data_IF_339893999047
#
_entry.id   IF_339893999047
#
_cell.length_a   1.000
_cell.length_b   1.000
_cell.length_c   1.000
_cell.angle_alpha   90.00
_cell.angle_beta   90.00
_cell.angle_gamma   90.00
#
_symmetry.space_group_name_H-M   'P 1'
#
loop_
_entity.id
_entity.type
_entity.pdbx_description
1 polymer ?
#
# COMPACT_ATOMS: atom_id res chain seq x y z
N UNK A 1 70.70 68.59 -101.45
CA UNK A 1 70.98 70.69 -101.18
C UNK A 1 70.58 71.25 -99.95
N UNK A 2 71.45 72.05 -99.73
CA UNK A 2 71.73 72.54 -97.98
C UNK A 2 70.23 72.91 -97.33
N UNK A 3 69.32 73.07 -98.39
CA UNK A 3 68.26 73.14 -97.44
C UNK A 3 67.18 71.83 -96.94
N UNK A 4 67.53 70.84 -97.83
CA UNK A 4 66.91 69.94 -97.02
C UNK A 4 67.95 68.95 -96.07
N UNK A 5 69.16 69.22 -96.11
CA UNK A 5 70.10 68.56 -95.09
C UNK A 5 69.70 69.63 -93.61
N UNK A 6 69.36 70.94 -93.41
CA UNK A 6 68.86 71.84 -92.63
C UNK A 6 66.99 71.14 -92.27
N UNK A 7 66.39 70.93 -93.25
CA UNK A 7 64.94 70.42 -92.92
C UNK A 7 65.06 69.09 -92.24
N UNK A 8 65.63 68.39 -93.02
CA UNK A 8 65.92 66.92 -92.02
C UNK A 8 66.61 66.98 -90.58
N UNK A 9 67.47 68.10 -90.24
CA UNK A 9 67.98 68.48 -88.65
C UNK A 9 67.33 68.95 -88.03
N UNK A 10 66.18 70.22 -88.57
CA UNK A 10 65.10 70.35 -87.81
C UNK A 10 64.13 69.83 -87.46
N UNK A 11 63.78 68.62 -88.52
CA UNK A 11 62.56 67.29 -87.78
C UNK A 11 63.20 66.42 -87.15
N UNK A 12 64.32 65.90 -87.12
CA UNK A 12 65.35 65.27 -86.17
C UNK A 12 65.19 65.97 -84.26
N UNK A 13 65.28 67.09 -84.65
CA UNK A 13 65.41 68.36 -83.21
C UNK A 13 63.92 67.83 -82.91
N UNK A 14 62.57 68.36 -83.53
CA UNK A 14 61.54 68.24 -83.51
C UNK A 14 60.68 67.45 -83.08
N UNK A 15 61.66 66.00 -83.64
CA UNK A 15 61.37 64.55 -82.52
C UNK A 15 61.29 64.78 -81.38
N UNK A 16 62.88 64.80 -81.48
CA UNK A 16 63.17 64.71 -79.53
C UNK A 16 62.96 65.19 -79.05
N UNK A 17 62.60 66.87 -79.41
CA UNK A 17 61.48 67.66 -78.26
C UNK A 17 60.55 67.11 -78.15
N UNK A 18 59.50 66.55 -78.80
CA UNK A 18 58.09 65.54 -78.72
C UNK A 18 58.28 64.43 -78.07
N UNK A 19 59.77 63.85 -78.01
CA UNK A 19 60.32 62.31 -77.63
C UNK A 19 60.05 62.87 -75.85
N UNK A 20 61.07 63.60 -75.81
CA UNK A 20 61.65 64.08 -74.36
C UNK A 20 60.03 64.81 -73.77
N UNK A 21 59.62 65.21 -74.62
CA UNK A 21 58.24 66.03 -73.56
C UNK A 21 56.84 65.13 -73.83
N UNK A 22 56.57 63.50 -74.29
CA UNK A 22 56.13 62.31 -74.00
C UNK A 22 56.89 61.86 -73.02
N UNK A 23 57.61 61.27 -72.72
CA UNK A 23 58.71 60.99 -71.93
C UNK A 23 58.30 61.27 -70.28
N UNK A 24 58.22 62.81 -70.62
CA UNK A 24 58.30 63.44 -68.95
C UNK A 24 56.97 63.50 -68.56
N UNK A 25 55.89 63.60 -69.82
CA UNK A 25 54.46 62.96 -69.10
C UNK A 25 54.29 61.81 -68.63
N UNK A 26 54.81 60.78 -69.65
CA UNK A 26 54.64 59.47 -68.71
C UNK A 26 55.42 59.38 -67.56
N UNK A 27 56.44 60.36 -66.89
CA UNK A 27 56.93 59.54 -65.73
C UNK A 27 56.12 60.33 -64.67
N UNK A 28 55.90 61.74 -64.91
CA UNK A 28 54.84 62.74 -63.84
C UNK A 28 53.81 61.85 -63.65
N UNK A 29 52.83 61.35 -64.79
CA UNK A 29 51.46 60.44 -64.42
C UNK A 29 51.79 58.88 -63.92
N UNK A 30 52.88 58.12 -64.02
CA UNK A 30 53.58 56.57 -63.99
C UNK A 30 53.03 56.45 -63.14
N UNK A 31 53.21 57.02 -61.28
CA UNK A 31 53.18 56.95 -60.08
C UNK A 31 51.58 56.78 -59.93
N UNK A 32 50.24 57.76 -60.34
CA UNK A 32 49.15 58.11 -60.18
C UNK A 32 48.36 56.75 -61.23
N UNK A 33 49.05 56.18 -62.50
CA UNK A 33 48.82 55.24 -63.32
C UNK A 33 48.75 54.33 -62.64
N UNK A 34 50.09 53.75 -61.79
CA UNK A 34 50.45 52.53 -61.22
C UNK A 34 49.48 52.62 -59.45
N UNK A 35 49.27 53.61 -59.05
CA UNK A 35 47.91 53.61 -58.19
C UNK A 35 46.53 53.18 -58.34
N UNK A 36 46.39 53.74 -59.39
CA UNK A 36 45.00 53.63 -60.03
C UNK A 36 44.86 51.75 -60.58
N UNK A 37 45.73 51.40 -61.09
CA UNK A 37 46.12 50.08 -61.84
C UNK A 37 45.89 49.16 -60.40
N UNK A 38 46.91 49.72 -59.03
CA UNK A 38 46.60 48.57 -57.97
C UNK A 38 45.31 48.41 -57.30
N UNK A 39 44.56 49.94 -57.43
CA UNK A 39 43.21 50.06 -56.88
C UNK A 39 42.66 49.46 -57.69
N UNK A 40 42.26 49.29 -58.98
CA UNK A 40 40.88 48.24 -59.92
C UNK A 40 42.05 46.81 -59.27
N UNK A 41 43.07 46.22 -59.58
CA UNK A 41 43.43 45.24 -59.25
C UNK A 41 43.29 44.68 -58.05
N UNK A 42 43.67 45.80 -56.78
CA UNK A 42 43.15 44.85 -55.36
C UNK A 42 41.40 44.95 -55.24
N UNK A 43 40.76 45.73 -55.67
CA UNK A 43 39.25 45.91 -55.88
C UNK A 43 38.68 44.41 -56.59
N UNK A 44 38.94 43.84 -57.53
CA UNK A 44 38.58 42.90 -58.50
C UNK A 44 38.55 41.68 -58.23
N UNK A 45 40.46 41.60 -57.21
CA UNK A 45 40.76 40.23 -56.38
C UNK A 45 39.79 40.12 -55.39
N UNK A 46 39.32 41.05 -54.58
CA UNK A 46 38.61 41.00 -53.49
C UNK A 46 37.17 41.04 -53.88
N UNK A 47 36.52 41.32 -54.78
CA UNK A 47 35.26 41.25 -55.80
C UNK A 47 34.97 39.60 -55.52
N UNK A 48 36.09 38.88 -56.86
CA UNK A 48 36.28 37.41 -57.13
C UNK A 48 36.09 36.57 -55.53
N UNK A 49 37.24 36.95 -54.41
CA UNK A 49 37.16 35.84 -53.45
C UNK A 49 35.49 36.41 -52.39
N UNK A 50 35.23 37.36 -52.49
CA UNK A 50 33.96 37.68 -51.38
C UNK A 50 32.46 36.98 -52.60
N UNK A 51 32.70 36.88 -53.68
CA UNK A 51 31.83 36.25 -54.56
C UNK A 51 31.63 34.75 -54.46
N UNK A 52 32.98 34.24 -54.56
CA UNK A 52 33.52 32.91 -53.96
C UNK A 52 32.79 32.47 -52.67
N UNK A 53 33.37 33.28 -51.28
CA UNK A 53 32.64 33.22 -49.91
C UNK A 53 31.09 33.22 -49.90
N UNK A 54 30.51 33.77 -50.77
CA UNK A 54 29.03 33.84 -50.59
C UNK A 54 28.48 32.41 -51.63
N UNK A 55 29.14 32.01 -52.54
CA UNK A 55 28.64 30.86 -53.14
C UNK A 55 28.91 29.81 -51.76
N UNK A 56 30.28 29.72 -50.81
CA UNK A 56 30.56 28.82 -50.39
C UNK A 56 29.60 28.49 -49.31
N UNK A 57 29.45 29.56 -48.22
CA UNK A 57 28.16 30.16 -47.52
C UNK A 57 26.51 29.35 -47.97
N UNK A 58 26.26 30.31 -48.87
CA UNK A 58 24.71 29.72 -49.29
C UNK A 58 24.94 27.93 -49.82
N UNK A 59 26.04 27.51 -50.01
CA UNK A 59 26.25 25.65 -49.97
C UNK A 59 25.70 25.20 -49.21
N UNK A 60 26.59 25.88 -47.55
CA UNK A 60 26.99 25.56 -45.95
C UNK A 60 25.27 25.58 -45.68
N UNK A 61 25.05 26.46 -45.73
CA UNK A 61 23.73 26.51 -45.35
C UNK A 61 22.43 25.78 -46.07
N UNK A 62 22.25 25.27 -47.41
CA UNK A 62 21.41 24.77 -47.93
C UNK A 62 22.01 22.88 -46.63
N UNK A 63 22.89 23.12 -46.62
CA UNK A 63 23.60 21.65 -46.01
C UNK A 63 22.80 21.65 -45.16
N UNK A 64 23.36 22.77 -44.23
CA UNK A 64 22.60 22.65 -42.62
C UNK A 64 20.88 22.83 -42.60
N UNK A 65 20.14 23.20 -43.31
CA UNK A 65 19.14 23.19 -43.63
C UNK A 65 18.65 22.10 -44.03
N UNK A 66 18.89 21.22 -44.90
CA UNK A 66 18.63 20.14 -44.97
C UNK A 66 18.72 19.39 -43.57
N UNK A 67 19.89 19.31 -43.45
CA UNK A 67 20.62 18.60 -41.55
C UNK A 67 19.33 18.83 -40.67
N UNK A 68 19.23 19.41 -40.16
CA UNK A 68 18.27 20.26 -39.08
C UNK A 68 16.60 19.62 -39.72
N UNK A 69 16.15 19.72 -40.87
CA UNK A 69 15.22 18.91 -41.25
C UNK A 69 14.50 17.46 -41.05
N UNK A 70 16.11 16.96 -41.61
CA UNK A 70 16.67 15.32 -41.51
C UNK A 70 16.04 15.26 -39.96
N UNK A 71 17.07 15.43 -39.35
CA UNK A 71 17.15 15.39 -37.65
C UNK A 71 15.59 15.54 -37.32
N UNK A 72 14.78 16.42 -37.04
CA UNK A 72 13.66 16.65 -36.64
C UNK A 72 12.81 15.81 -37.35
N UNK A 73 12.46 15.24 -38.61
CA UNK A 73 11.43 14.52 -39.13
C UNK A 73 11.58 13.16 -38.51
N UNK A 74 13.57 13.22 -38.54
CA UNK A 74 14.13 11.24 -37.59
C UNK A 74 13.36 11.89 -36.12
N UNK A 75 13.42 12.46 -35.01
CA UNK A 75 12.94 12.33 -34.25
C UNK A 75 11.33 12.77 -33.73
N UNK A 76 11.03 13.16 -34.86
CA UNK A 76 9.23 13.19 -34.72
C UNK A 76 9.05 11.66 -35.15
N UNK A 77 9.66 10.96 -35.87
CA UNK A 77 9.20 9.43 -36.59
C UNK A 77 9.00 8.88 -35.09
N UNK A 78 10.05 9.13 -34.76
CA UNK A 78 10.46 8.10 -33.29
C UNK A 78 8.89 8.33 -32.73
N UNK A 79 9.15 9.71 -32.22
CA UNK A 79 7.70 9.97 -31.30
C UNK A 79 6.33 9.44 -31.82
N UNK A 80 6.04 9.69 -32.78
CA UNK A 80 4.55 9.39 -33.45
C UNK A 80 4.86 7.74 -33.34
N UNK A 81 5.94 6.70 -33.64
CA UNK A 81 5.70 5.69 -33.28
C UNK A 81 5.86 5.09 -31.74
N UNK A 82 6.33 5.69 -31.01
CA UNK A 82 5.94 5.60 -29.37
C UNK A 82 4.78 5.55 -29.22
N UNK A 83 4.10 7.33 -29.37
CA UNK A 83 2.72 7.62 -29.11
C UNK A 83 2.10 6.19 -29.62
N UNK A 84 2.14 5.73 -30.80
CA UNK A 84 1.48 4.57 -31.11
C UNK A 84 1.19 3.19 -30.59
N UNK A 85 2.53 2.96 -29.86
CA UNK A 85 2.95 1.76 -29.18
C UNK A 85 2.16 2.22 -27.59
N UNK A 86 2.12 3.24 -26.95
CA UNK A 86 1.67 3.55 -25.59
C UNK A 86 0.36 3.45 -25.73
N UNK A 87 -0.19 3.98 -27.16
CA UNK A 87 -1.69 3.75 -27.05
C UNK A 87 -2.50 2.49 -27.21
N UNK A 88 -1.93 2.10 -28.19
CA UNK A 88 -2.12 0.21 -28.57
C UNK A 88 -1.89 -0.66 -27.19
N UNK A 89 -0.93 -0.46 -25.92
CA UNK A 89 -0.36 -0.62 -24.98
C UNK A 89 -1.51 -0.65 -23.86
N UNK A 90 -2.26 0.36 -23.51
CA UNK A 90 -3.09 0.78 -23.26
C UNK A 90 -4.62 0.40 -23.12
N UNK A 91 -4.54 0.46 -24.59
CA UNK A 91 -6.00 -0.33 -25.27
C UNK A 91 -6.09 -1.79 -24.82
N UNK A 92 -4.99 -2.12 -24.87
CA UNK A 92 -4.98 -4.15 -24.78
C UNK A 92 -4.92 -4.67 -22.83
N UNK A 93 -4.01 -3.63 -22.47
CA UNK A 93 -4.39 -3.48 -20.61
C UNK A 93 -5.82 -2.75 -20.18
N UNK A 94 -6.42 -1.95 -20.42
CA UNK A 94 -7.96 -1.90 -20.29
C UNK A 94 -8.68 -3.15 -20.12
N UNK A 95 -8.83 -3.59 -21.70
CA UNK A 95 -9.42 -4.67 -22.40
C UNK A 95 -9.43 -5.83 -21.24
N UNK A 96 -7.65 -6.16 -21.14
CA UNK A 96 -7.06 -7.49 -20.28
C UNK A 96 -8.17 -7.18 -18.77
N UNK A 97 -7.93 -5.95 -18.13
CA UNK A 97 -8.47 -5.96 -17.07
C UNK A 97 -9.85 -5.91 -16.89
N UNK A 98 -10.83 -5.33 -18.09
CA UNK A 98 -11.77 -5.75 -18.12
C UNK A 98 -12.38 -7.47 -18.23
N UNK A 99 -11.71 -8.37 -18.97
CA UNK A 99 -11.78 -9.82 -18.76
C UNK A 99 -11.46 -10.41 -17.91
N UNK A 100 -9.93 -9.90 -17.06
CA UNK A 100 -10.22 -10.14 -15.70
C UNK A 100 -10.86 -10.21 -14.48
N UNK A 101 -11.84 -8.41 -14.79
CA UNK A 101 -12.68 -8.23 -13.53
C UNK A 101 -13.73 -9.62 -13.98
N UNK A 102 -14.46 -9.32 -14.91
CA UNK A 102 -15.49 -10.46 -15.25
C UNK A 102 -15.15 -12.43 -14.47
N UNK A 103 -13.86 -12.34 -15.30
CA UNK A 103 -13.26 -13.88 -14.58
C UNK A 103 -13.34 -13.56 -13.05
N UNK A 104 -12.59 -13.00 -12.36
CA UNK A 104 -12.55 -12.89 -11.24
C UNK A 104 -14.17 -12.84 -10.10
N UNK A 105 -15.04 -12.05 -10.92
CA UNK A 105 -16.49 -12.24 -10.45
C UNK A 105 -17.10 -13.57 -10.71
N UNK A 106 -16.57 -14.12 -11.69
CA UNK A 106 -17.64 -15.45 -12.23
C UNK A 106 -16.98 -16.47 -11.18
N UNK A 107 -15.37 -16.61 -11.02
CA UNK A 107 -14.70 -17.46 -10.58
C UNK A 107 -15.47 -17.47 -8.79
N UNK A 108 -15.06 -16.46 -8.33
CA UNK A 108 -15.47 -16.57 -7.05
C UNK A 108 -17.03 -16.80 -6.75
N UNK A 109 -18.01 -16.69 -7.43
CA UNK A 109 -19.64 -16.75 -7.23
C UNK A 109 -19.55 -18.10 -7.22
N UNK A 110 -18.74 -18.87 -8.29
CA UNK A 110 -19.01 -20.59 -8.80
C UNK A 110 -18.18 -21.33 -7.97
N UNK A 111 -17.33 -20.78 -7.43
CA UNK A 111 -16.05 -22.05 -6.49
C UNK A 111 -15.94 -21.66 -4.72
N UNK A 112 -16.27 -20.38 -4.63
CA UNK A 112 -15.99 -19.58 -3.45
C UNK A 112 -16.95 -19.35 -2.60
N UNK A 113 -17.99 -18.32 -3.28
CA UNK A 113 -19.29 -17.99 -2.58
C UNK A 113 -20.44 -18.93 -2.85
N UNK A 114 -20.95 -19.87 -1.46
CA UNK A 114 -22.44 -20.31 -1.07
C UNK A 114 -23.04 -19.76 -0.89
N UNK A 115 -23.65 -18.90 -1.33
CA UNK A 115 -24.88 -17.85 -0.59
C UNK A 115 -25.95 -18.95 0.37
N UNK A 116 -26.67 -19.99 -0.33
CA UNK A 116 -27.52 -20.87 0.02
C UNK A 116 -26.65 -21.81 1.30
N UNK A 117 -25.60 -22.05 1.02
CA UNK A 117 -25.06 -22.85 2.35
C UNK A 117 -24.50 -22.30 3.28
N UNK A 118 -24.11 -20.60 3.02
CA UNK A 118 -23.99 -19.90 4.01
C UNK A 118 -25.24 -19.62 5.04
N UNK A 119 -26.32 -19.25 4.29
CA UNK A 119 -27.25 -18.91 4.94
C UNK A 119 -27.92 -20.31 5.67
N UNK A 120 -28.09 -21.61 5.26
CA UNK A 120 -28.49 -22.64 6.25
C UNK A 120 -27.50 -22.84 7.24
N UNK A 121 -26.49 -22.63 7.19
CA UNK A 121 -25.47 -22.82 8.54
C UNK A 121 -25.73 -21.71 9.79
N UNK A 122 -25.58 -20.39 8.82
CA UNK A 122 -26.23 -19.16 9.72
C UNK A 122 -27.51 -19.66 10.63
N UNK A 123 -28.91 -20.23 9.76
CA UNK A 123 -29.76 -20.19 9.98
C UNK A 123 -30.30 -21.52 11.56
N UNK A 124 -29.19 -22.57 10.76
CA UNK A 124 -28.98 -23.68 11.94
C UNK A 124 -28.15 -23.39 13.45
N UNK A 125 -27.31 -22.30 13.11
CA UNK A 125 -26.51 -21.53 13.90
C UNK A 125 -27.86 -20.93 14.93
N UNK A 126 -28.64 -20.25 14.56
CA UNK A 126 -29.58 -19.43 15.64
C UNK A 126 -30.30 -20.64 16.11
N UNK A 127 -30.62 -21.34 15.48
CA UNK A 127 -31.82 -22.68 16.60
C UNK A 127 -31.11 -22.97 17.24
N UNK A 128 -29.89 -23.70 16.92
CA UNK A 128 -28.97 -24.17 18.29
C UNK A 128 -28.60 -22.88 19.50
N UNK A 129 -28.17 -21.56 19.32
CA UNK A 129 -28.30 -20.64 20.07
C UNK A 129 -29.23 -20.69 20.79
N UNK A 130 -30.66 -20.69 20.64
CA UNK A 130 -31.52 -20.63 21.25
C UNK A 130 -32.53 -21.87 22.05
N UNK A 131 -31.37 -23.06 21.41
CA UNK A 131 -31.74 -24.35 22.34
C UNK A 131 -30.95 -24.07 23.47
N UNK A 132 -29.65 -23.77 23.27
CA UNK A 132 -28.49 -23.62 24.24
C UNK A 132 -28.96 -22.70 25.33
N UNK A 133 -29.64 -21.67 24.79
CA UNK A 133 -30.75 -20.32 25.86
C UNK A 133 -31.34 -21.38 26.69
N UNK A 134 -32.50 -22.00 26.54
CA UNK A 134 -33.38 -22.74 26.47
C UNK A 134 -32.85 -23.16 27.58
N UNK A 135 -32.01 -23.99 27.27
CA UNK A 135 -31.16 -25.54 28.44
C UNK A 135 -30.71 -24.56 29.33
N UNK A 136 -29.40 -23.74 29.33
CA UNK A 136 -29.10 -22.35 30.46
C UNK A 136 -30.02 -22.10 31.12
N UNK A 137 -31.38 -21.56 30.93
CA UNK A 137 -32.88 -21.34 31.60
C UNK A 137 -33.47 -22.43 32.53
N UNK A 138 -33.30 -23.51 31.95
CA UNK A 138 -33.74 -24.65 33.09
C UNK A 138 -33.29 -24.66 33.83
N UNK A 139 -31.70 -25.15 33.98
CA UNK A 139 -30.77 -25.36 34.21
C UNK A 139 -30.30 -24.22 36.09
N UNK A 140 -30.93 -23.01 35.46
CA UNK A 140 -30.78 -21.96 36.35
C UNK A 140 -31.37 -21.85 37.03
N UNK A 141 -33.08 -22.36 36.83
CA UNK A 141 -34.10 -22.82 37.42
C UNK A 141 -33.97 -24.24 38.42
N UNK A 142 -33.36 -24.88 37.82
CA UNK A 142 -33.35 -25.99 38.52
C UNK A 142 -32.37 -25.90 39.49
N UNK A 143 -31.37 -25.15 39.61
CA UNK A 143 -30.14 -24.70 40.42
C UNK A 143 -30.94 -24.26 41.58
N UNK A 144 -31.80 -23.04 41.01
CA UNK A 144 -32.32 -22.18 42.28
C UNK A 144 -33.50 -23.09 42.77
N UNK A 145 -34.23 -23.63 42.80
CA UNK A 145 -34.82 -25.05 43.46
C UNK A 145 -34.15 -25.47 44.47
N UNK A 146 -32.80 -26.18 44.13
CA UNK A 146 -31.80 -27.16 44.30
C UNK A 146 -31.49 -26.21 45.91
N UNK A 147 -30.91 -24.60 45.56
CA UNK A 147 -30.74 -24.08 46.35
C UNK A 147 -31.88 -23.45 47.45
N UNK A 148 -32.91 -23.18 47.44
CA UNK A 148 -33.98 -23.23 48.07
C UNK A 148 -34.61 -24.09 48.90
N UNK A 149 -34.39 -25.53 48.67
CA UNK A 149 -34.30 -26.72 49.05
C UNK A 149 -33.67 -26.89 49.81
N UNK A 150 -31.78 -26.54 49.35
CA UNK A 150 -30.79 -26.68 50.95
C UNK A 150 -31.34 -25.99 51.33
N UNK A 151 -31.35 -24.57 51.51
CA UNK A 151 -32.03 -23.31 52.53
C UNK A 151 -32.79 -23.86 53.29
N UNK A 152 -34.20 -24.47 52.74
CA UNK A 152 -35.16 -24.61 53.84
C UNK A 152 -35.06 -25.99 54.89
N UNK A 153 -33.74 -27.52 54.41
CA UNK A 153 -33.27 -28.52 55.22
C UNK A 153 -32.72 -27.74 56.10
N UNK A 154 -31.50 -26.48 55.59
CA UNK A 154 -30.45 -26.02 56.86
C UNK A 154 -31.32 -25.44 57.54
N UNK A 155 -32.44 -24.41 57.25
CA UNK A 155 -33.46 -24.51 57.93
C UNK A 155 -34.07 -24.94 59.33
N UNK A 156 -34.58 -26.15 58.67
CA UNK A 156 -35.34 -27.48 59.42
C UNK A 156 -34.39 -27.70 60.11
N UNK A 157 -32.70 -28.20 59.95
CA UNK A 157 -31.60 -28.81 60.51
C UNK A 157 -31.73 -27.96 61.37
N UNK A 158 -31.47 -26.49 61.62
CA UNK A 158 -30.88 -25.33 62.84
C UNK A 158 -32.23 -25.61 63.88
N UNK A 159 -33.44 -25.41 63.31
CA UNK A 159 -34.57 -25.58 64.15
C UNK A 159 -34.34 -26.65 65.35
N UNK A 160 -34.40 -28.22 64.56
CA UNK A 160 -33.97 -29.53 65.02
C UNK A 160 -32.81 -28.85 66.12
N UNK A 161 -31.62 -28.56 66.01
CA UNK A 161 -30.39 -28.14 66.50
C UNK A 161 -31.07 -27.42 67.49
N UNK A 162 -31.75 -26.45 67.01
CA UNK A 162 -32.10 -26.00 68.66
C UNK A 162 -32.84 -26.49 69.56
N UNK A 163 -33.88 -27.34 69.19
CA UNK A 163 -34.91 -27.90 69.93
C UNK A 163 -33.59 -29.10 71.24
N UNK A 164 -32.70 -29.70 69.94
CA UNK A 164 -32.05 -30.57 70.59
C UNK A 164 -31.20 -29.79 71.93
N UNK A 165 -30.57 -28.31 71.62
CA UNK A 165 -30.07 -28.02 73.02
C UNK A 165 -30.75 -27.15 73.96
N UNK A 166 -32.26 -27.19 73.58
CA UNK A 166 -33.46 -26.46 74.32
C UNK A 166 -34.22 -28.07 75.17
N UNK A 167 -33.75 -29.14 74.62
CA UNK A 167 -34.67 -30.11 75.26
C UNK A 167 -34.90 -30.13 76.85
N UNK A 168 -34.10 -29.40 77.95
CA UNK A 168 -34.17 -29.48 78.90
C UNK A 168 -35.82 -28.62 79.29
N UNK A 169 -35.81 -28.20 78.75
CA UNK A 169 -36.89 -26.55 78.60
C UNK A 169 -38.74 -27.04 78.24
N UNK A 170 -38.51 -28.51 78.18
CA UNK A 170 -39.72 -29.14 77.87
C UNK A 170 -40.81 -29.56 78.75
N UNK A 171 -41.75 -29.49 78.68
CA UNK A 171 -43.27 -29.44 79.59
C UNK A 171 -43.53 -31.08 80.25
N UNK A 172 -42.98 -31.23 81.70
CA UNK A 172 -43.06 -32.75 82.15
C UNK A 172 -44.28 -32.49 82.95
N UNK A 173 -45.03 -33.96 83.16
CA UNK A 173 -46.07 -33.96 84.33
C UNK A 173 -46.61 -32.95 85.18
N UNK A 174 -45.29 -32.72 85.90
CA UNK A 174 -45.48 -31.57 87.06
C UNK A 174 -45.41 -30.21 86.94
N UNK A 175 -44.28 -30.05 85.96
CA UNK A 175 -44.56 -28.43 85.49
C UNK A 175 -44.57 -28.26 84.17
N UNK A 176 -45.38 -27.22 83.43
CA UNK A 176 -45.62 -26.77 82.48
C UNK A 176 -43.85 -26.08 81.77
N UNK A 177 -43.67 -26.86 80.93
CA UNK A 177 -42.11 -26.15 80.17
C UNK A 177 -42.42 -24.49 80.09
N UNK A 178 -40.87 -24.12 79.45
CA UNK A 178 -41.23 -22.21 79.21
C UNK A 178 -42.34 -21.93 78.34
N UNK A 179 -42.24 -22.81 76.93
CA UNK A 179 -42.61 -22.93 75.65
C UNK A 179 -44.51 -23.37 75.60
N UNK A 180 -44.58 -23.96 77.33
CA UNK A 180 -46.12 -24.68 77.13
C UNK A 180 -46.74 -23.27 78.04
N UNK A 181 -47.16 -22.17 78.06
CA UNK A 181 -47.57 -21.22 79.16
C UNK A 181 -49.20 -21.56 79.26
N UNK A 182 -49.65 -22.16 80.29
CA UNK A 182 -51.06 -22.22 80.79
C UNK A 182 -52.01 -20.88 79.99
N UNK A 183 -51.83 -20.10 79.98
CA UNK A 183 -52.33 -18.96 79.20
C UNK A 183 -52.40 -18.88 77.68
N UNK A 184 -51.58 -19.69 77.13
CA UNK A 184 -52.50 -20.03 75.64
C UNK A 184 -52.74 -21.29 75.17
N UNK A 185 -53.90 -20.86 73.93
CA UNK A 185 -54.74 -22.12 74.12
C UNK A 185 -54.08 -23.36 73.64
N UNK A 186 -53.04 -23.07 72.57
CA UNK A 186 -52.53 -24.44 72.20
C UNK A 186 -50.62 -23.71 72.63
N UNK A 187 -49.89 -24.78 72.47
CA UNK A 187 -48.53 -24.95 72.74
C UNK A 187 -47.64 -24.25 72.14
N UNK A 188 -46.29 -23.94 71.74
CA UNK A 188 -45.56 -22.72 70.78
C UNK A 188 -44.73 -23.87 70.11
N UNK A 189 -44.72 -23.39 69.06
CA UNK A 189 -44.16 -23.92 68.18
C UNK A 189 -43.19 -24.59 68.05
N UNK A 190 -42.30 -23.88 69.14
CA UNK A 190 -40.75 -24.37 69.66
C UNK A 190 -41.61 -25.59 70.96
N UNK A 191 -42.33 -26.08 71.50
CA UNK A 191 -42.64 -27.28 72.59
C UNK A 191 -42.85 -27.87 71.70
N UNK A 192 -43.74 -27.57 70.44
CA UNK A 192 -44.21 -29.12 69.27
C UNK A 192 -42.93 -30.09 68.94
N UNK A 193 -42.17 -28.84 68.76
CA UNK A 193 -40.72 -29.26 68.20
C UNK A 193 -39.84 -30.01 69.13
N UNK A 194 -39.98 -29.56 70.45
CA UNK A 194 -39.22 -30.40 71.66
C UNK A 194 -40.08 -32.04 72.05
N UNK A 195 -41.04 -31.64 72.13
CA UNK A 195 -42.08 -33.11 72.09
C UNK A 195 -41.64 -34.23 70.62
N UNK A 196 -41.40 -33.72 69.75
CA UNK A 196 -40.71 -34.78 68.35
C UNK A 196 -39.67 -35.29 68.92
N UNK A 197 -38.15 -34.06 69.37
CA UNK A 197 -36.98 -34.57 69.55
C UNK A 197 -36.85 -35.19 70.57
N UNK A 198 -36.02 -36.40 71.01
CA UNK A 198 -35.52 -37.19 71.39
C UNK A 198 -34.24 -36.59 71.96
N UNK A 199 -34.02 -36.56 73.34
CA UNK A 199 -32.96 -36.07 74.32
C UNK A 199 -31.99 -36.96 74.23
N UNK A 200 -31.07 -36.45 73.30
CA UNK A 200 -29.64 -36.69 73.05
C UNK A 200 -28.73 -36.19 74.47
N UNK A 201 -28.27 -37.38 75.18
CA UNK A 201 -27.04 -37.18 75.97
C UNK A 201 -25.85 -36.04 75.50
N UNK A 202 -25.28 -34.97 75.94
CA UNK A 202 -24.00 -34.18 75.43
C UNK A 202 -23.07 -34.64 75.55
N UNK A 203 -22.40 -35.85 74.06
CA UNK A 203 -21.31 -36.47 74.30
C UNK A 203 -20.04 -35.67 74.68
N UNK A 204 -19.15 -36.07 75.45
CA UNK A 204 -18.45 -35.27 75.67
C UNK A 204 -17.23 -34.89 74.85
N UNK A 205 -16.96 -33.93 74.30
CA UNK A 205 -16.14 -32.80 73.59
C UNK A 205 -14.97 -33.75 73.45
N UNK A 206 -14.83 -34.65 72.41
CA UNK A 206 -13.31 -34.79 71.95
C UNK A 206 -12.88 -33.82 71.45
N UNK A 207 -11.78 -33.21 71.78
CA UNK A 207 -10.90 -31.89 71.13
C UNK A 207 -10.59 -32.61 69.62
N UNK A 208 -11.15 -32.61 68.64
CA UNK A 208 -10.53 -32.82 67.25
C UNK A 208 -9.85 -31.75 66.68
N UNK A 209 -8.77 -31.57 66.90
CA UNK A 209 -7.98 -31.02 66.29
C UNK A 209 -8.17 -31.31 64.84
N UNK A 210 -8.96 -30.17 63.84
CA UNK A 210 -8.98 -29.94 62.68
C UNK A 210 -7.49 -29.59 62.01
N UNK A 211 -6.86 -30.26 61.68
CA UNK A 211 -5.60 -30.13 60.89
C UNK A 211 -6.11 -29.37 59.92
N UNK A 212 -5.42 -28.30 59.52
CA UNK A 212 -5.33 -27.35 58.21
C UNK A 212 -5.51 -27.65 56.94
N UNK A 213 -6.04 -28.49 56.80
CA UNK A 213 -6.18 -29.93 55.19
C UNK A 213 -7.59 -29.61 54.11
N UNK A 214 -8.45 -28.41 54.62
CA UNK A 214 -9.75 -28.27 53.44
C UNK A 214 -9.71 -27.03 53.01
N UNK A 215 -8.59 -26.26 53.19
CA UNK A 215 -8.83 -25.00 52.56
C UNK A 215 -7.41 -25.51 50.75
N UNK A 216 -7.30 -26.85 50.31
CA UNK A 216 -6.74 -26.89 49.07
C UNK A 216 -7.83 -27.51 48.20
N UNK A 217 -9.11 -26.94 48.08
CA UNK A 217 -9.85 -27.46 47.15
C UNK A 217 -10.41 -26.43 46.06
N UNK A 218 -10.43 -25.60 46.71
CA UNK A 218 -11.11 -24.29 45.80
C UNK A 218 -9.93 -23.41 45.51
N UNK A 219 -8.71 -23.87 44.93
CA UNK A 219 -8.23 -23.08 43.75
C UNK A 219 -7.09 -23.94 43.03
N UNK A 220 -8.08 -24.35 42.10
CA UNK A 220 -7.68 -25.52 41.10
C UNK A 220 -8.05 -24.47 39.76
N UNK A 221 -7.30 -23.19 39.42
CA UNK A 221 -7.53 -22.51 38.27
C UNK A 221 -7.13 -22.74 36.57
N UNK A 222 -6.56 -24.42 36.76
CA UNK A 222 -6.64 -25.09 35.65
C UNK A 222 -7.11 -26.15 34.62
N UNK A 223 -8.68 -26.05 34.50
CA UNK A 223 -9.13 -26.53 34.20
C UNK A 223 -9.14 -26.69 32.30
N UNK A 224 -8.57 -27.66 31.30
CA UNK A 224 -8.22 -27.42 30.19
C UNK A 224 -9.57 -27.19 29.87
N UNK A 225 -10.49 -26.29 28.94
CA UNK A 225 -11.86 -26.53 28.00
C UNK A 225 -11.66 -24.89 27.30
N UNK A 226 -10.40 -25.08 26.36
CA UNK A 226 -10.26 -24.28 25.36
C UNK A 226 -9.49 -24.59 24.39
N UNK A 227 -9.48 -25.58 23.66
CA UNK A 227 -8.59 -24.69 22.66
C UNK A 227 -9.15 -24.38 21.32
N UNK A 228 -7.80 -23.12 21.39
CA UNK A 228 -8.56 -22.51 19.98
C UNK A 228 -8.29 -23.18 18.56
N UNK A 229 -9.34 -23.62 18.19
CA UNK A 229 -9.37 -24.14 16.46
C UNK A 229 -8.75 -23.33 15.72
N UNK A 230 -7.12 -23.15 15.92
CA UNK A 230 -6.24 -22.94 14.70
C UNK A 230 -6.58 -23.95 13.23
N UNK A 231 -7.45 -23.41 13.04
CA UNK A 231 -7.68 -24.03 11.54
C UNK A 231 -6.27 -23.56 10.48
N UNK A 232 -5.96 -24.40 10.65
CA UNK A 232 -4.40 -24.00 9.46
C UNK A 232 -5.17 -24.03 8.24
N UNK A 233 -5.49 -22.22 7.45
CA UNK A 233 -5.71 -21.91 6.48
C UNK A 233 -3.79 -22.59 5.64
N UNK A 234 -3.94 -23.36 4.83
CA UNK A 234 -2.90 -23.59 4.40
C UNK A 234 -2.43 -21.89 3.71
N UNK A 235 -1.29 -21.55 3.78
CA UNK A 235 -0.90 -20.38 3.64
C UNK A 235 -0.14 -20.22 1.96
N UNK A 236 -0.47 -21.95 1.31
CA UNK A 236 -0.07 -21.47 -0.15
C UNK A 236 -1.45 -21.30 -0.87
N UNK A 237 -2.73 -21.18 -0.66
CA UNK A 237 -3.42 -20.61 -1.30
C UNK A 237 -4.24 -19.20 -0.91
N UNK A 238 -3.42 -18.42 -0.48
CA UNK A 238 -3.95 -16.89 -0.58
C UNK A 238 -3.62 -16.20 -1.94
N UNK A 239 -4.33 -16.58 -2.94
CA UNK A 239 -5.08 -15.44 -3.69
C UNK A 239 -4.43 -14.21 -3.95
N UNK A 240 -4.07 -13.38 -2.63
CA UNK A 240 -3.80 -12.08 -2.35
C UNK A 240 -2.21 -11.97 -2.37
N UNK A 241 -1.72 -13.07 -1.97
CA UNK A 241 -0.52 -13.09 -1.76
C UNK A 241 0.42 -13.25 -3.12
N UNK A 242 -0.79 -14.18 -3.59
CA UNK A 242 0.39 -14.44 -5.65
C UNK A 242 0.18 -13.40 -6.26
N UNK A 243 -1.30 -12.13 -5.81
CA UNK A 243 -1.33 -11.15 -6.95
C UNK A 243 -0.19 -10.05 -6.48
N UNK A 244 0.25 -10.00 -5.20
CA UNK A 244 1.53 -9.24 -4.50
C UNK A 244 2.76 -9.83 -5.67
N UNK A 245 2.70 -11.17 -5.54
CA UNK A 245 4.19 -11.74 -5.78
C UNK A 245 4.33 -11.46 -7.13
N UNK A 246 3.20 -11.63 -8.22
CA UNK A 246 2.91 -11.29 -9.37
C UNK A 246 3.34 -9.36 -9.63
N UNK A 247 3.02 -8.52 -8.92
CA UNK A 247 2.98 -7.33 -9.06
C UNK A 247 4.37 -6.84 -8.92
N UNK A 248 5.20 -7.31 -7.86
CA UNK A 248 6.46 -7.52 -7.76
C UNK A 248 7.18 -7.89 -9.02
N UNK A 249 7.28 -8.66 -9.68
CA UNK A 249 7.61 -9.19 -11.12
C UNK A 249 7.58 -8.45 -11.72
N UNK A 250 5.85 -7.68 -11.86
CA UNK A 250 5.93 -6.71 -12.88
C UNK A 250 6.49 -5.60 -12.75
N UNK A 251 6.88 -5.22 -11.86
CA UNK A 251 7.61 -4.22 -11.12
C UNK A 251 9.05 -4.47 -11.30
N UNK A 252 9.60 -5.50 -11.33
CA UNK A 252 11.00 -6.04 -11.44
C UNK A 252 11.40 -5.66 -13.19
N UNK A 253 10.38 -6.53 -13.99
CA UNK A 253 10.32 -5.89 -15.37
C UNK A 253 10.39 -4.84 -16.06
N UNK A 254 9.41 -3.81 -15.63
CA UNK A 254 9.50 -2.00 -15.42
C UNK A 254 10.56 -1.21 -15.38
N UNK A 255 11.31 -1.63 -14.16
CA UNK A 255 12.58 -1.09 -13.83
C UNK A 255 13.73 -1.94 -14.37
N UNK A 256 13.85 -3.14 -15.30
CA UNK A 256 14.55 -3.37 -16.35
C UNK A 256 14.34 -3.29 -17.78
N UNK A 257 13.39 -2.31 -17.94
CA UNK A 257 12.89 -1.73 -19.02
C UNK A 257 13.53 -0.60 -19.02
N UNK A 258 13.19 0.57 -17.89
CA UNK A 258 13.64 1.42 -17.39
C UNK A 258 14.81 2.09 -17.40
N UNK A 259 15.54 0.91 -16.65
CA UNK A 259 17.41 0.71 -16.72
C UNK A 259 17.83 0.07 -17.90
N UNK A 260 17.30 -0.48 -19.37
CA UNK A 260 17.98 -1.11 -20.56
C UNK A 260 17.78 0.47 -21.08
N UNK A 261 16.73 1.64 -21.29
CA UNK A 261 16.48 2.62 -21.91
C UNK A 261 17.53 3.56 -21.31
N UNK A 262 18.28 3.71 -19.94
CA UNK A 262 19.11 4.50 -19.39
C UNK A 262 20.52 4.05 -19.96
N UNK A 263 20.71 2.65 -19.67
CA UNK A 263 21.82 2.60 -20.87
C UNK A 263 21.93 2.97 -21.90
N UNK A 264 20.92 2.75 -22.62
CA UNK A 264 20.82 2.48 -23.77
C UNK A 264 20.92 4.08 -24.49
N UNK A 265 20.65 4.92 -23.80
CA UNK A 265 20.92 6.61 -24.23
C UNK A 265 22.05 6.77 -23.34
N UNK A 266 22.89 6.51 -22.13
CA UNK A 266 24.29 6.55 -22.01
C UNK A 266 25.41 6.16 -23.35
N UNK A 267 25.16 5.02 -23.85
CA UNK A 267 25.83 4.43 -25.35
C UNK A 267 25.87 5.61 -26.63
N UNK A 268 24.37 6.00 -26.92
CA UNK A 268 24.05 6.99 -27.94
C UNK A 268 24.78 8.73 -27.04
N UNK A 269 25.51 8.44 -26.32
CA UNK A 269 25.66 10.25 -26.12
C UNK A 269 27.59 10.06 -26.17
N UNK A 270 28.43 9.26 -26.27
CA UNK A 270 29.51 8.52 -26.22
C UNK A 270 30.06 8.04 -27.80
N UNK A 271 28.98 8.63 -28.89
CA UNK A 271 29.20 7.83 -30.05
C UNK A 271 28.72 8.96 -31.44
#
# INVERSE_FOLDING_TARGET
NMAELLKIKSEVEEFKKEYFYRNSQAEENRQREYQAANRIQSWFRASKVRAYLSHLHKKAIIIQRIWRGFTARARFRQMVKAAYFIMKMNFYEEMAVRIQKRWRGFFVRKYIHNYYARKSYLEGLSRKNELVRMELAELEELQKRERDCVEMVKEQTAKVYQAHRLHHLLSTKQCPGVFNSPFRPAPHEMELLLRQVKYQAPARRKRVIILQSVILIIKDPQHPLLVPLDMALDESRDPLKLLLKKNDIIKTWQTALLGATAQSRLVSVFQ
#
